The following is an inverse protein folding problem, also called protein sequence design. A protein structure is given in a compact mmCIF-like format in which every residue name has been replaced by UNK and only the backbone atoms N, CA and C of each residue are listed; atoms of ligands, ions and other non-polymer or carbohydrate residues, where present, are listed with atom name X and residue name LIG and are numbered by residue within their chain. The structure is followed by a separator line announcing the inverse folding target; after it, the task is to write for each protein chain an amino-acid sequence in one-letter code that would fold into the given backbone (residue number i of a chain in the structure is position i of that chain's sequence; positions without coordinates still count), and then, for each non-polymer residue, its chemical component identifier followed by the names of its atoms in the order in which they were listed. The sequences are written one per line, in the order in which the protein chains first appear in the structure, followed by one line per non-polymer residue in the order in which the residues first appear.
data_IF_543268828364
#
_entry.id   IF_543268828364
#
_cell.length_a   1.000
_cell.length_b   1.000
_cell.length_c   1.000
_cell.angle_alpha   90.00
_cell.angle_beta   90.00
_cell.angle_gamma   90.00
#
_symmetry.space_group_name_H-M   'P 1'
#
loop_
_entity.id
_entity.type
_entity.pdbx_description
1 polymer ?
#
# COMPACT_ATOMS: atom_id res chain seq x y z
N UNK A 1 -51.93 40.09 58.91
CA UNK A 1 -52.50 39.38 56.68
C UNK A 1 -51.59 39.14 56.86
N UNK A 2 -50.59 37.87 56.79
CA UNK A 2 -49.25 37.17 56.20
C UNK A 2 -49.49 36.65 55.08
N UNK A 3 -48.89 37.35 54.14
CA UNK A 3 -48.29 37.02 52.35
C UNK A 3 -48.29 35.40 52.58
N UNK A 4 -48.96 34.56 51.90
CA UNK A 4 -48.27 33.63 51.32
C UNK A 4 -47.16 33.69 50.51
N UNK A 5 -45.81 32.39 51.03
CA UNK A 5 -44.35 32.15 50.17
C UNK A 5 -45.16 31.13 49.58
N UNK A 6 -45.21 30.75 48.29
CA UNK A 6 -45.11 29.57 47.91
C UNK A 6 -43.99 29.06 47.64
N UNK A 7 -43.26 28.31 48.55
CA UNK A 7 -42.02 27.62 48.08
C UNK A 7 -42.17 26.49 47.07
N UNK A 8 -42.03 27.07 45.93
CA UNK A 8 -41.45 25.93 44.74
C UNK A 8 -40.16 25.23 45.17
N UNK A 9 -40.05 24.08 45.65
CA UNK A 9 -39.22 23.68 45.77
C UNK A 9 -38.75 23.28 44.66
N UNK A 10 -37.58 23.59 43.80
CA UNK A 10 -37.24 23.35 42.41
C UNK A 10 -36.41 21.75 42.49
N UNK A 11 -37.16 20.72 42.27
CA UNK A 11 -36.70 19.58 42.05
C UNK A 11 -35.19 19.69 40.90
N UNK A 12 -34.10 19.45 41.60
CA UNK A 12 -33.02 19.35 40.29
C UNK A 12 -33.31 17.99 40.07
N UNK A 13 -33.78 18.01 39.09
CA UNK A 13 -33.71 16.27 37.69
C UNK A 13 -31.84 16.70 37.44
N UNK A 14 -31.04 15.99 38.52
CA UNK A 14 -30.11 15.85 37.69
C UNK A 14 -29.42 14.69 36.89
N UNK A 15 -30.23 14.55 35.79
CA UNK A 15 -30.19 14.17 34.62
C UNK A 15 -28.41 13.39 34.43
N UNK A 16 -28.31 12.21 35.39
CA UNK A 16 -26.98 11.64 34.92
C UNK A 16 -26.70 11.93 33.58
N UNK A 17 -25.78 12.38 32.64
CA UNK A 17 -25.73 11.94 31.71
C UNK A 17 -24.63 10.72 31.08
N UNK A 18 -25.60 9.95 31.23
CA UNK A 18 -25.01 8.46 30.54
C UNK A 18 -24.01 8.53 29.61
N UNK A 19 -22.99 9.19 29.57
CA UNK A 19 -21.76 8.93 28.56
C UNK A 19 -21.48 7.51 28.12
N UNK A 20 -21.56 6.89 27.32
CA UNK A 20 -21.71 5.28 26.75
C UNK A 20 -20.04 4.74 27.12
N UNK A 21 -19.96 4.53 28.39
CA UNK A 21 -18.68 3.92 28.21
C UNK A 21 -19.08 2.84 27.48
N UNK A 22 -17.92 3.47 26.47
CA UNK A 22 -17.86 2.06 25.46
C UNK A 22 -16.47 1.69 26.38
N UNK A 23 -17.39 -0.10 25.99
CA UNK A 23 -16.47 -0.83 26.41
C UNK A 23 -15.36 -1.07 25.64
N UNK A 24 -13.86 -0.72 26.06
CA UNK A 24 -13.07 -0.72 25.66
C UNK A 24 -12.77 -2.44 24.83
N UNK A 25 -13.43 -2.39 23.73
CA UNK A 25 -13.43 -3.72 22.86
C UNK A 25 -12.26 -3.78 22.47
N UNK A 26 -10.77 -4.60 22.92
CA UNK A 26 -9.79 -4.72 22.76
C UNK A 26 -9.96 -5.50 21.29
N UNK A 27 -10.24 -4.94 20.48
CA UNK A 27 -9.97 -5.84 19.20
C UNK A 27 -9.03 -4.81 18.71
N UNK A 28 -7.78 -5.41 18.40
CA UNK A 28 -6.75 -4.65 17.75
C UNK A 28 -7.64 -4.75 16.23
N UNK A 29 -8.59 -3.48 15.81
CA UNK A 29 -9.33 -3.23 14.64
C UNK A 29 -8.09 -3.21 13.49
N UNK A 30 -8.52 -4.00 12.41
CA UNK A 30 -7.65 -3.82 11.17
C UNK A 30 -7.46 -2.61 10.87
N UNK A 31 -8.36 -1.37 11.37
CA UNK A 31 -8.63 0.41 10.87
C UNK A 31 -7.13 0.59 11.98
N UNK A 32 -6.45 0.06 12.49
CA UNK A 32 -5.52 0.51 13.15
C UNK A 32 -4.13 0.00 12.49
N UNK A 33 -3.98 -0.34 11.46
CA UNK A 33 -2.99 -0.16 10.05
C UNK A 33 -3.35 0.76 9.69
N UNK A 34 -4.22 1.63 9.20
CA UNK A 34 -4.31 2.88 8.18
C UNK A 34 -3.58 3.75 9.63
N UNK A 35 -3.35 3.81 10.99
CA UNK A 35 -2.42 4.70 11.20
C UNK A 35 -0.96 4.19 11.88
N UNK A 36 -0.36 5.38 12.14
CA UNK A 36 1.10 5.41 11.94
C UNK A 36 1.46 4.88 13.94
N UNK A 37 2.08 3.93 14.49
CA UNK A 37 2.14 3.52 15.80
C UNK A 37 3.69 4.38 16.29
N UNK A 38 3.86 5.19 15.67
CA UNK A 38 5.49 5.67 16.61
C UNK A 38 4.65 7.25 16.29
N UNK A 39 5.31 8.18 17.44
CA UNK A 39 4.53 9.59 17.68
C UNK A 39 5.65 10.48 16.80
N UNK A 40 4.40 11.48 16.14
CA UNK A 40 5.89 12.33 15.11
C UNK A 40 6.86 13.23 15.88
N UNK A 41 7.46 12.69 16.87
CA UNK A 41 8.20 13.68 17.61
C UNK A 41 9.65 12.50 17.24
N UNK A 42 9.76 11.32 17.36
CA UNK A 42 9.95 9.48 16.98
C UNK A 42 10.50 9.96 15.74
N UNK A 43 9.32 10.23 14.67
CA UNK A 43 9.32 10.50 13.44
C UNK A 43 10.04 11.83 12.78
N UNK A 44 10.48 12.70 13.33
CA UNK A 44 11.05 13.98 13.35
C UNK A 44 12.68 13.75 13.61
N UNK A 45 12.89 12.63 14.56
CA UNK A 45 14.28 12.43 14.89
C UNK A 45 15.03 11.48 14.08
N UNK A 46 13.93 10.81 13.38
CA UNK A 46 14.71 9.75 12.74
C UNK A 46 14.31 9.83 11.09
N UNK A 47 15.67 9.22 10.29
CA UNK A 47 15.61 9.36 8.95
C UNK A 47 15.35 8.52 8.51
N UNK A 48 14.71 8.57 7.20
CA UNK A 48 13.61 7.36 6.51
C UNK A 48 15.05 6.74 5.48
N UNK A 49 14.50 5.29 5.86
CA UNK A 49 15.89 4.23 5.50
C UNK A 49 15.86 4.55 3.52
N UNK A 50 16.63 3.68 3.18
CA UNK A 50 16.31 3.66 1.48
C UNK A 50 15.17 3.07 0.72
N UNK A 51 14.98 3.14 -0.44
CA UNK A 51 14.12 3.20 -1.30
C UNK A 51 14.70 1.49 -2.19
N UNK A 52 13.75 0.35 -2.49
CA UNK A 52 14.22 -0.47 -3.30
C UNK A 52 14.99 -0.37 -4.67
N UNK A 53 15.88 -0.99 -4.95
CA UNK A 53 17.24 -0.50 -6.66
C UNK A 53 16.10 -1.83 -7.36
N UNK A 54 15.87 -1.84 -8.83
CA UNK A 54 15.97 -2.37 -9.81
C UNK A 54 16.28 -3.98 -9.85
N UNK A 55 18.08 -3.25 -9.34
CA UNK A 55 19.02 -4.27 -9.63
C UNK A 55 19.12 -5.65 -8.77
N UNK A 56 18.44 -5.22 -7.53
CA UNK A 56 17.75 -6.40 -6.06
C UNK A 56 16.52 -6.78 -6.58
N UNK A 57 15.64 -5.91 -6.70
CA UNK A 57 14.00 -6.87 -7.59
C UNK A 57 14.34 -7.63 -8.17
N UNK A 58 15.49 -7.41 -8.88
CA UNK A 58 15.40 -8.55 -10.30
C UNK A 58 15.81 -10.06 -9.70
N UNK A 59 16.38 -10.26 -8.91
CA UNK A 59 16.46 -11.43 -7.77
C UNK A 59 15.56 -12.06 -7.37
N UNK A 60 14.71 -11.42 -7.03
CA UNK A 60 13.56 -11.76 -6.13
C UNK A 60 12.45 -12.51 -7.11
N UNK A 61 11.72 -13.65 -6.58
CA UNK A 61 10.65 -14.47 -6.86
C UNK A 61 9.39 -13.50 -7.19
N UNK A 62 8.39 -13.91 -8.29
CA UNK A 62 7.27 -13.26 -8.56
C UNK A 62 6.44 -13.46 -6.76
N UNK A 63 6.16 -14.25 -6.21
CA UNK A 63 5.65 -14.26 -5.10
C UNK A 63 6.11 -13.25 -4.49
N UNK A 64 7.70 -13.08 -4.02
CA UNK A 64 8.13 -12.21 -2.96
C UNK A 64 7.90 -10.91 -3.37
N UNK A 65 7.95 -10.22 -4.76
CA UNK A 65 7.66 -9.27 -5.63
C UNK A 65 5.98 -8.87 -5.16
N UNK A 66 5.05 -9.63 -5.15
CA UNK A 66 3.55 -9.65 -4.78
C UNK A 66 3.21 -9.25 -3.46
N UNK A 67 4.00 -10.23 -2.66
CA UNK A 67 4.15 -9.60 -1.08
C UNK A 67 4.59 -8.61 -0.64
N UNK A 68 5.94 -8.11 -0.70
CA UNK A 68 6.64 -6.81 -0.75
C UNK A 68 6.13 -5.15 -1.47
N UNK A 69 4.64 -5.85 -2.63
CA UNK A 69 4.17 -4.86 -3.37
C UNK A 69 3.02 -4.32 -2.58
N UNK A 70 2.26 -5.53 -1.55
CA UNK A 70 1.08 -5.44 -0.72
C UNK A 70 1.79 -4.49 0.81
N UNK A 71 3.35 -4.62 0.99
CA UNK A 71 3.42 -4.28 2.39
C UNK A 71 3.66 -2.99 1.79
N UNK A 72 4.29 -2.25 0.57
CA UNK A 72 4.32 -0.68 0.53
C UNK A 72 2.98 -0.48 0.21
N UNK A 73 2.15 -0.99 -0.46
CA UNK A 73 0.50 -0.49 -0.77
C UNK A 73 -0.19 -0.01 0.80
N UNK A 74 0.27 -1.04 1.32
CA UNK A 74 -0.37 -0.57 3.07
C UNK A 74 0.47 0.55 3.66
N UNK A 75 1.28 0.38 3.96
CA UNK A 75 2.44 1.77 4.00
C UNK A 75 2.12 3.44 3.07
N UNK A 76 1.34 3.05 1.88
CA UNK A 76 1.06 4.19 0.81
C UNK A 76 -0.27 4.79 2.01
N UNK A 77 -1.16 3.42 1.68
CA UNK A 77 -2.51 4.00 2.79
C UNK A 77 -2.31 4.56 3.96
N UNK A 78 -1.60 4.12 4.95
CA UNK A 78 -1.29 4.85 6.06
C UNK A 78 -0.68 6.14 5.80
N UNK A 79 -0.01 6.47 4.95
CA UNK A 79 0.99 7.58 4.49
C UNK A 79 -0.19 8.62 3.72
N UNK A 80 -1.13 8.23 3.32
CA UNK A 80 -2.08 9.31 2.82
C UNK A 80 -3.33 9.31 4.02
N UNK A 81 -3.44 8.30 4.99
CA UNK A 81 -4.07 9.04 6.15
C UNK A 81 -4.02 9.60 7.04
N UNK A 82 -2.38 9.84 7.49
CA UNK A 82 -1.84 10.43 8.25
C UNK A 82 -1.66 12.22 7.70
N UNK A 83 -1.49 11.86 6.34
CA UNK A 83 -1.11 13.15 5.47
C UNK A 83 -2.13 13.85 5.76
N UNK A 84 -2.97 13.20 5.45
CA UNK A 84 -4.79 14.24 5.70
C UNK A 84 -5.15 14.38 6.54
N UNK A 85 -4.77 13.77 7.71
CA UNK A 85 -5.06 13.71 9.04
C UNK A 85 -4.13 15.19 9.78
N UNK A 86 -3.10 15.11 9.45
CA UNK A 86 -1.89 16.38 9.57
C UNK A 86 -2.43 17.98 8.76
N UNK A 87 -2.85 17.71 7.62
CA UNK A 87 -3.74 18.74 6.62
C UNK A 87 -5.02 19.31 7.76
N UNK A 88 -5.63 18.16 7.83
CA UNK A 88 -6.92 18.81 8.74
C UNK A 88 -6.87 19.45 10.36
N UNK A 89 -5.71 18.76 10.81
CA UNK A 89 -5.31 19.39 12.17
C UNK A 89 -4.34 20.60 11.81
N UNK A 90 -3.89 21.09 10.74
CA UNK A 90 -3.03 22.07 10.34
C UNK A 90 -1.68 22.09 10.76
N UNK A 91 -1.24 20.59 11.22
CA UNK A 91 0.17 19.90 11.80
C UNK A 91 1.00 19.84 10.17
N UNK A 92 2.31 20.23 10.25
CA UNK A 92 3.35 19.71 9.43
C UNK A 92 3.63 18.51 9.18
N UNK A 93 3.20 17.59 8.14
CA UNK A 93 3.67 16.36 7.78
C UNK A 93 4.86 16.11 8.23
N UNK A 94 5.21 14.90 9.52
CA UNK A 94 6.19 14.79 8.95
C UNK A 94 7.16 13.74 8.14
N UNK A 95 8.38 13.56 7.99
CA UNK A 95 8.71 12.33 6.74
C UNK A 95 8.01 13.00 5.51
N UNK A 96 8.17 13.54 4.57
CA UNK A 96 7.49 13.47 3.62
C UNK A 96 7.67 12.57 2.62
N UNK A 97 9.30 12.62 2.25
CA UNK A 97 10.08 12.13 1.31
C UNK A 97 10.04 10.23 1.62
N UNK A 98 8.78 9.66 3.06
CA UNK A 98 8.53 8.49 3.03
C UNK A 98 7.83 8.22 2.06
N UNK A 99 6.86 8.62 1.25
CA UNK A 99 5.53 8.78 0.28
C UNK A 99 6.39 8.48 -0.91
N UNK A 100 7.39 9.84 -0.96
CA UNK A 100 8.51 9.62 -2.60
C UNK A 100 9.72 8.03 -2.60
N UNK A 101 9.88 7.61 -1.58
CA UNK A 101 10.70 6.55 -1.09
C UNK A 101 9.50 5.19 -1.39
N UNK A 102 8.30 5.41 -1.40
CA UNK A 102 7.47 4.14 -1.21
C UNK A 102 7.50 4.15 -3.34
N UNK A 103 6.57 5.07 -3.65
CA UNK A 103 6.56 5.55 -4.60
C UNK A 103 7.48 4.89 -5.75
N UNK A 104 8.95 5.32 -5.77
CA UNK A 104 10.32 4.87 -6.00
C UNK A 104 10.32 3.27 -6.34
N UNK A 105 9.87 2.99 -5.23
CA UNK A 105 9.91 1.45 -5.02
C UNK A 105 9.19 0.23 -5.38
N UNK A 106 7.91 1.13 -5.50
CA UNK A 106 6.58 0.64 -5.99
C UNK A 106 6.54 0.58 -7.63
N UNK A 107 7.41 1.57 -8.32
CA UNK A 107 7.92 2.05 -9.69
C UNK A 107 8.95 0.93 -10.15
N UNK A 108 10.12 0.36 -9.38
CA UNK A 108 11.14 -0.26 -9.54
C UNK A 108 10.14 -1.52 -9.82
N UNK A 109 9.54 -2.19 -8.99
CA UNK A 109 8.91 -3.48 -9.24
C UNK A 109 8.01 -3.48 -10.59
N UNK A 110 7.07 -1.95 -10.71
CA UNK A 110 6.41 -2.51 -12.09
C UNK A 110 7.89 -2.59 -13.32
N UNK A 111 9.10 -1.92 -13.02
CA UNK A 111 10.16 -1.70 -14.13
C UNK A 111 10.51 -3.36 -14.51
N UNK A 112 10.23 -4.58 -13.12
CA UNK A 112 10.57 -5.44 -13.03
C UNK A 112 10.04 -6.51 -13.89
N UNK A 113 8.51 -6.64 -13.09
CA UNK A 113 7.55 -7.03 -13.92
C UNK A 113 7.55 -6.50 -15.39
N UNK A 114 7.89 -5.53 -15.81
CA UNK A 114 7.49 -5.02 -17.11
C UNK A 114 9.10 -5.67 -17.95
N UNK A 115 10.00 -5.81 -17.69
CA UNK A 115 11.13 -6.59 -18.58
C UNK A 115 11.01 -7.80 -18.18
N UNK A 116 10.90 -8.50 -17.19
CA UNK A 116 10.24 -9.89 -17.63
C UNK A 116 8.79 -10.44 -18.56
N UNK A 117 7.80 -9.54 -18.40
CA UNK A 117 7.10 -9.94 -19.19
C UNK A 117 7.28 -9.63 -21.16
N UNK A 118 8.14 -8.20 -21.35
CA UNK A 118 9.33 -8.88 -22.95
C UNK A 118 9.61 -9.72 -22.88
N UNK A 119 10.79 -10.15 -21.86
CA UNK A 119 11.54 -11.21 -22.25
C UNK A 119 10.80 -12.46 -22.66
N UNK A 120 9.58 -12.53 -21.77
CA UNK A 120 9.23 -14.05 -22.07
C UNK A 120 8.39 -14.10 -23.23
N UNK A 121 7.91 -12.73 -24.12
CA UNK A 121 7.07 -12.36 -24.94
C UNK A 121 8.05 -12.52 -26.04
N UNK A 122 9.34 -12.47 -25.72
CA UNK A 122 10.58 -12.08 -27.09
C UNK A 122 11.17 -13.69 -27.46
N UNK A 123 11.09 -14.41 -26.04
CA UNK A 123 11.42 -15.84 -26.27
C UNK A 123 10.42 -16.56 -27.09
N UNK A 124 8.69 -16.80 -27.11
CA UNK A 124 7.95 -16.63 -27.44
C UNK A 124 7.94 -16.92 -29.18
N UNK A 125 7.84 -15.45 -29.38
CA UNK A 125 8.19 -15.11 -31.03
C UNK A 125 9.26 -15.97 -31.59
N UNK A 126 10.73 -15.93 -30.83
CA UNK A 126 12.01 -16.22 -31.67
C UNK A 126 11.12 -18.19 -31.47
N UNK A 127 10.60 -18.41 -30.63
CA UNK A 127 10.59 -19.85 -30.35
C UNK A 127 9.46 -20.41 -32.04
N UNK A 128 8.47 -19.31 -32.07
CA UNK A 128 7.47 -19.58 -33.26
C UNK A 128 8.14 -19.30 -34.39
N UNK A 129 9.21 -18.22 -34.74
CA UNK A 129 9.82 -17.97 -36.09
C UNK A 129 10.84 -19.43 -36.19
N UNK A 130 11.46 -20.09 -35.04
CA UNK A 130 12.34 -21.26 -35.36
C UNK A 130 10.96 -22.28 -35.79
N UNK A 131 9.77 -22.44 -35.26
CA UNK A 131 8.86 -22.98 -35.91
C UNK A 131 9.14 -23.43 -37.23
N UNK A 132 8.56 -22.38 -37.64
CA UNK A 132 8.02 -21.68 -38.80
C UNK A 132 9.07 -21.85 -39.94
N UNK A 133 10.60 -21.45 -39.50
CA UNK A 133 11.69 -21.68 -39.84
C UNK A 133 12.01 -23.64 -40.41
N UNK A 134 11.67 -24.18 -39.24
CA UNK A 134 12.22 -25.61 -38.96
C UNK A 134 10.58 -26.28 -40.50
N UNK A 135 9.47 -25.59 -40.45
CA UNK A 135 8.49 -26.39 -41.05
C UNK A 135 8.91 -26.02 -42.46
N UNK A 136 9.35 -24.84 -43.34
CA UNK A 136 9.56 -24.50 -43.99
C UNK A 136 11.01 -25.31 -44.82
N UNK A 137 11.86 -25.57 -43.99
CA UNK A 137 13.06 -26.14 -44.32
C UNK A 137 12.47 -27.85 -44.81
N UNK A 138 11.72 -28.48 -43.78
CA UNK A 138 11.21 -29.65 -44.35
C UNK A 138 10.50 -29.89 -45.97
N UNK A 139 10.13 -28.98 -46.30
CA UNK A 139 8.99 -28.66 -47.47
C UNK A 139 10.42 -28.73 -48.68
N UNK A 140 10.88 -27.97 -48.31
CA UNK A 140 12.55 -28.10 -49.51
C UNK A 140 13.27 -29.47 -49.53
N UNK A 141 13.62 -30.60 -48.77
CA UNK A 141 14.10 -31.54 -48.64
C UNK A 141 13.96 -32.79 -49.28
N UNK A 142 12.32 -32.20 -49.48
CA UNK A 142 11.60 -33.91 -49.94
C UNK A 142 11.33 -33.74 -51.83
N UNK A 143 11.53 -32.22 -51.96
CA UNK A 143 12.20 -31.83 -53.70
C UNK A 143 12.86 -32.53 -54.18
N UNK A 144 14.45 -32.22 -53.08
CA UNK A 144 15.94 -32.31 -53.72
C UNK A 144 15.85 -34.28 -54.09
N UNK A 145 15.32 -35.19 -53.35
CA UNK A 145 15.95 -36.50 -53.12
C UNK A 145 14.99 -36.96 -54.49
N UNK A 146 14.20 -36.19 -55.12
CA UNK A 146 13.63 -37.10 -56.29
C UNK A 146 14.26 -36.67 -58.06
N UNK A 147 15.51 -35.95 -58.10
CA UNK A 147 16.39 -35.84 -59.34
C UNK A 147 18.11 -37.06 -58.89
#
# INVERSE_FOLDING_TARGET
MFLQSCFLSKRLLLTKTLVPVISRAEFSSGLNAFRDSESNQTRQSETVGRSWSVKELRRKSFEDLHKLWYVMYMERNMIFTESNLSRRRGIIFPQPERQTKVKKSMAAIKTVLGERKRDRIAQHVLRQSNMEENESNYDGEDEEVQK
#
